data_IF_549704834361
#
_entry.id   IF_549704834361
#
_cell.length_a   1.000
_cell.length_b   1.000
_cell.length_c   1.000
_cell.angle_alpha   90.00
_cell.angle_beta   90.00
_cell.angle_gamma   90.00
#
_symmetry.space_group_name_H-M   'P 1'
#
loop_
_entity.id
_entity.type
_entity.pdbx_description
1 polymer ?
#
# COMPACT_ATOMS: atom_id res chain seq x y z
N UNK A 1 41.92 21.08 -15.72
CA UNK A 1 40.95 21.81 -15.99
C UNK A 1 39.43 21.55 -16.10
N UNK A 2 38.67 21.21 -15.25
CA UNK A 2 37.37 20.42 -15.45
C UNK A 2 36.90 21.26 -16.76
N UNK A 3 36.22 20.74 -17.71
CA UNK A 3 35.63 21.59 -18.31
C UNK A 3 33.86 21.22 -17.88
N UNK A 4 33.33 21.85 -17.33
CA UNK A 4 31.92 22.28 -17.14
C UNK A 4 30.62 22.04 -18.65
N UNK A 5 30.40 21.01 -19.50
CA UNK A 5 29.75 21.19 -20.44
C UNK A 5 28.29 21.19 -20.07
N UNK A 6 27.66 22.49 -20.55
CA UNK A 6 26.45 22.82 -20.08
C UNK A 6 25.53 21.57 -20.81
N UNK A 7 24.60 21.22 -20.53
CA UNK A 7 24.00 20.23 -20.96
C UNK A 7 22.51 20.93 -21.66
N UNK A 8 23.06 20.77 -23.01
CA UNK A 8 21.76 21.34 -23.68
C UNK A 8 20.47 20.85 -23.17
N UNK A 9 19.21 22.31 -23.33
CA UNK A 9 17.99 22.31 -22.60
C UNK A 9 17.30 20.98 -23.67
N UNK A 10 16.66 20.21 -22.71
CA UNK A 10 15.58 19.59 -23.32
C UNK A 10 14.52 20.23 -24.71
N UNK A 11 14.03 20.02 -25.35
CA UNK A 11 12.62 20.25 -26.13
C UNK A 11 11.78 20.42 -25.04
N UNK A 12 10.96 21.64 -25.14
CA UNK A 12 10.14 22.04 -24.12
C UNK A 12 9.10 20.95 -24.18
N UNK A 13 8.65 19.94 -24.77
CA UNK A 13 7.46 18.69 -24.94
C UNK A 13 7.71 17.81 -24.23
N UNK A 14 9.48 17.67 -24.39
CA UNK A 14 9.85 16.29 -23.86
C UNK A 14 10.02 16.58 -22.55
N UNK A 15 10.02 17.85 -21.77
CA UNK A 15 10.19 18.46 -20.05
C UNK A 15 9.32 18.10 -19.69
N UNK A 16 7.85 18.74 -20.38
CA UNK A 16 6.42 18.69 -19.76
C UNK A 16 6.06 17.63 -19.80
N UNK A 17 6.23 16.25 -20.69
CA UNK A 17 5.92 15.23 -20.44
C UNK A 17 6.41 14.23 -19.53
N UNK A 18 7.95 14.60 -18.81
CA UNK A 18 8.05 14.11 -17.83
C UNK A 18 8.13 14.86 -16.64
N UNK A 19 7.71 15.82 -16.52
CA UNK A 19 6.89 16.61 -15.42
C UNK A 19 5.66 16.03 -15.10
N UNK A 20 4.66 16.00 -16.17
CA UNK A 20 3.44 15.16 -16.16
C UNK A 20 3.80 13.32 -15.69
N UNK A 21 4.31 12.88 -16.04
CA UNK A 21 5.05 11.51 -15.51
C UNK A 21 4.96 11.65 -13.52
N UNK A 22 6.02 12.59 -13.62
CA UNK A 22 6.37 12.58 -12.50
C UNK A 22 5.14 13.00 -11.29
N UNK A 23 3.97 14.01 -11.50
CA UNK A 23 2.88 14.53 -11.04
C UNK A 23 2.33 13.16 -10.71
N UNK A 24 1.81 12.21 -12.18
CA UNK A 24 0.57 11.37 -12.37
C UNK A 24 1.25 10.14 -11.10
N UNK A 25 2.71 9.97 -11.33
CA UNK A 25 3.02 8.95 -10.38
C UNK A 25 2.54 9.08 -8.84
N UNK A 26 3.42 10.36 -8.62
CA UNK A 26 2.59 10.90 -7.14
C UNK A 26 1.12 11.13 -6.97
N UNK A 27 0.69 11.51 -8.07
CA UNK A 27 -1.03 11.41 -7.77
C UNK A 27 -1.65 10.08 -7.85
N UNK A 28 -1.24 8.84 -8.32
CA UNK A 28 -1.20 7.50 -7.93
C UNK A 28 -0.88 6.60 -6.96
N UNK A 29 0.42 6.79 -6.24
CA UNK A 29 0.56 7.14 -4.96
C UNK A 29 -0.35 7.28 -3.62
N UNK A 30 -0.45 8.57 -3.89
CA UNK A 30 -1.52 9.69 -3.24
C UNK A 30 -3.27 8.55 -3.35
N UNK A 31 -3.26 8.18 -4.18
CA UNK A 31 -4.57 7.70 -4.53
C UNK A 31 -4.46 5.96 -4.07
N UNK A 32 -3.21 5.51 -4.33
CA UNK A 32 -3.22 4.01 -3.56
C UNK A 32 -3.42 4.20 -1.84
N UNK A 33 -2.86 5.22 -0.94
CA UNK A 33 -3.06 5.79 -0.08
C UNK A 33 -4.32 6.17 0.52
N UNK A 34 -4.69 6.77 -0.12
CA UNK A 34 -6.85 7.01 0.22
C UNK A 34 -6.87 5.52 -0.12
N UNK A 35 -7.16 4.89 -0.83
CA UNK A 35 -8.13 3.64 -0.69
C UNK A 35 -7.49 3.10 0.71
N UNK A 36 -5.99 2.54 0.61
CA UNK A 36 -5.81 1.73 2.36
C UNK A 36 -5.96 2.47 3.18
N UNK A 37 -5.99 3.57 3.48
CA UNK A 37 -7.21 4.27 4.40
C UNK A 37 -8.46 3.71 4.69
N UNK A 38 -8.95 4.42 3.50
CA UNK A 38 -10.49 3.33 3.64
C UNK A 38 -10.71 2.16 3.88
N UNK A 39 -10.01 0.84 3.00
CA UNK A 39 -9.96 -0.35 3.66
C UNK A 39 -9.98 -0.48 4.73
N UNK A 40 -9.00 0.33 5.87
CA UNK A 40 -8.80 0.47 7.06
C UNK A 40 -10.53 0.83 7.66
N UNK A 41 -10.50 1.77 7.42
CA UNK A 41 -11.64 2.45 8.18
C UNK A 41 -13.15 1.56 7.67
N UNK A 42 -13.35 0.97 6.54
CA UNK A 42 -14.27 -0.54 6.57
C UNK A 42 -14.53 -0.88 8.05
N UNK A 43 -13.09 -1.14 8.61
CA UNK A 43 -13.10 -2.11 9.58
C UNK A 43 -13.51 -1.65 10.88
N UNK A 44 -13.79 0.11 11.03
CA UNK A 44 -14.04 0.18 12.23
C UNK A 44 -15.54 1.21 11.84
N UNK A 45 -15.78 1.69 12.87
CA UNK A 45 -17.37 2.64 13.14
C UNK A 45 -16.53 4.01 12.86
N UNK A 46 -16.15 4.68 11.99
CA UNK A 46 -15.70 6.04 11.91
C UNK A 46 -14.94 6.66 10.58
N UNK A 47 -15.47 6.24 9.31
CA UNK A 47 -14.95 6.35 8.11
C UNK A 47 -15.02 7.73 7.65
N UNK A 48 -13.64 8.35 7.44
CA UNK A 48 -13.74 9.40 7.12
C UNK A 48 -14.38 9.70 5.71
N UNK A 49 -14.76 11.03 5.01
CA UNK A 49 -15.13 11.21 3.89
C UNK A 49 -14.45 11.05 2.91
N UNK A 50 -14.45 10.34 1.71
CA UNK A 50 -13.55 10.43 0.65
C UNK A 50 -12.91 12.20 0.59
N UNK A 51 -13.86 12.87 0.47
CA UNK A 51 -13.66 14.38 -0.18
C UNK A 51 -12.39 14.89 1.08
N UNK A 52 -12.60 14.68 2.49
CA UNK A 52 -12.02 14.66 3.55
C UNK A 52 -10.56 14.30 3.14
N UNK A 53 -10.48 13.18 3.03
CA UNK A 53 -8.92 12.06 2.31
C UNK A 53 -8.11 13.09 1.71
N UNK A 54 -9.48 13.45 0.36
CA UNK A 54 -8.90 14.07 -1.25
C UNK A 54 -8.31 15.61 -0.37
N UNK A 55 -8.98 16.26 0.38
CA UNK A 55 -8.10 17.88 0.76
C UNK A 55 -7.11 17.68 1.69
N UNK A 56 -6.71 15.97 2.59
CA UNK A 56 -5.69 16.29 3.46
C UNK A 56 -4.59 16.76 2.84
N UNK A 57 -3.18 16.97 3.21
CA UNK A 57 -1.71 17.09 3.22
C UNK A 57 -1.19 15.88 2.71
N UNK A 58 -0.32 15.08 1.98
CA UNK A 58 0.64 13.77 1.79
C UNK A 58 1.09 13.32 2.89
N UNK A 59 1.37 14.50 4.24
CA UNK A 59 2.25 13.83 5.52
C UNK A 59 1.11 13.48 6.32
N UNK A 60 -0.46 14.38 6.18
CA UNK A 60 -1.08 14.16 6.91
C UNK A 60 -2.03 13.27 6.62
N UNK A 61 -1.89 12.64 5.11
CA UNK A 61 -2.42 11.07 4.77
C UNK A 61 -1.57 10.20 5.33
N UNK A 62 0.09 10.01 4.90
CA UNK A 62 0.59 8.85 5.79
C UNK A 62 0.35 8.51 7.30
N UNK A 63 0.37 9.78 7.80
CA UNK A 63 -0.21 9.90 9.40
C UNK A 63 -1.28 9.36 9.83
N UNK A 64 -2.32 9.42 9.08
CA UNK A 64 -3.65 9.01 9.32
C UNK A 64 -4.09 6.99 8.88
N UNK A 65 -2.93 7.47 7.91
CA UNK A 65 -2.63 5.82 7.53
C UNK A 65 -1.91 4.84 8.43
N UNK A 66 -0.81 5.47 9.46
CA UNK A 66 -0.35 5.13 10.23
C UNK A 66 -1.02 4.87 11.27
N UNK A 67 -1.70 5.57 12.20
CA UNK A 67 -2.76 5.75 13.38
C UNK A 67 -4.00 4.87 12.86
N UNK A 68 -4.22 5.03 11.65
CA UNK A 68 -5.27 3.61 11.18
C UNK A 68 -5.10 2.19 11.27
N UNK A 69 -3.61 2.57 10.97
CA UNK A 69 -3.19 0.70 10.95
C UNK A 69 -3.11 0.44 12.05
N UNK A 70 -2.19 1.30 12.88
CA UNK A 70 -2.34 0.78 14.70
C UNK A 70 -3.35 0.40 15.47
N UNK A 71 -4.72 1.15 15.18
CA UNK A 71 -6.11 1.54 15.58
C UNK A 71 -6.60 -0.35 15.55
N UNK A 72 -5.86 -0.64 13.89
CA UNK A 72 -6.99 -2.04 13.19
C UNK A 72 -5.78 -3.49 13.60
N UNK A 73 -4.64 -3.19 14.03
CA UNK A 73 -3.99 -3.89 14.69
C UNK A 73 -2.53 -4.65 13.55
N UNK A 74 -3.08 -3.80 12.25
CA UNK A 74 -2.66 -4.39 11.05
C UNK A 74 -1.21 -5.02 11.36
N UNK A 75 -1.24 -6.69 10.48
CA UNK A 75 -0.11 -7.67 10.98
C UNK A 75 0.66 -7.15 10.39
N UNK A 76 1.16 -6.83 9.07
CA UNK A 76 2.11 -6.07 8.56
C UNK A 76 2.61 -4.93 9.00
N UNK A 77 2.20 -4.35 10.26
CA UNK A 77 2.89 -2.96 10.43
C UNK A 77 4.16 -2.61 10.52
N UNK A 78 5.14 -2.95 10.68
CA UNK A 78 6.73 -3.01 10.62
C UNK A 78 7.23 -2.40 9.24
N UNK A 79 5.94 -3.46 8.41
CA UNK A 79 6.99 -3.15 6.82
C UNK A 79 5.70 -1.92 5.73
N UNK A 80 4.36 -1.66 6.72
CA UNK A 80 4.04 -0.70 6.33
C UNK A 80 4.21 0.59 6.48
N UNK A 81 4.99 1.03 8.06
CA UNK A 81 5.64 1.88 8.52
C UNK A 81 7.08 2.15 7.83
N UNK A 82 7.62 1.13 6.76
CA UNK A 82 9.05 1.29 6.16
C UNK A 82 8.20 1.97 4.87
N UNK A 83 7.58 1.68 4.19
CA UNK A 83 6.83 2.14 3.55
C UNK A 83 6.76 3.58 3.00
N UNK A 84 5.84 3.49 4.59
CA UNK A 84 5.56 5.28 4.90
C UNK A 84 7.14 5.83 5.00
N UNK A 85 7.49 5.81 5.67
CA UNK A 85 9.30 6.08 5.49
C UNK A 85 9.41 6.44 4.17
N UNK A 86 9.13 5.33 3.20
CA UNK A 86 9.93 5.78 1.79
C UNK A 86 9.38 6.86 1.40
N UNK A 87 7.67 6.76 1.53
CA UNK A 87 7.31 7.76 1.03
C UNK A 87 7.12 8.99 1.62
N UNK A 88 7.27 9.02 2.85
CA UNK A 88 7.71 10.61 3.12
C UNK A 88 9.10 10.94 2.71
N UNK A 89 10.41 10.29 2.23
CA UNK A 89 11.51 10.73 1.50
C UNK A 89 10.95 11.10 0.44
N UNK A 90 9.65 10.59 -0.30
CA UNK A 90 9.33 11.24 -2.06
C UNK A 90 8.81 12.56 -1.68
N UNK A 91 7.94 13.23 -0.54
CA UNK A 91 7.23 14.50 -0.68
C UNK A 91 7.36 15.45 -1.06
N UNK A 92 8.67 15.84 -1.24
CA UNK A 92 9.66 17.02 -2.19
C UNK A 92 9.69 16.60 -3.24
N UNK A 93 9.77 15.46 -4.11
CA UNK A 93 9.94 15.38 -5.31
C UNK A 93 8.81 16.17 -6.56
N UNK A 94 7.58 16.19 -6.03
CA UNK A 94 6.22 17.13 -6.42
C UNK A 94 6.71 18.72 -6.55
N UNK A 95 7.37 19.52 -5.92
CA UNK A 95 8.17 20.45 -5.44
C UNK A 95 9.05 20.88 -6.29
N UNK A 96 9.91 19.73 -6.37
CA UNK A 96 11.38 19.90 -7.09
C UNK A 96 11.19 19.77 -8.61
N UNK A 97 10.05 19.08 -8.81
CA UNK A 97 9.45 19.33 -10.34
C UNK A 97 9.77 20.15 -10.95
N UNK A 98 9.77 21.63 -10.42
CA UNK A 98 9.34 22.53 -10.96
C UNK A 98 10.75 23.70 -10.89
N UNK A 99 11.74 23.22 -10.00
CA UNK A 99 12.92 23.77 -10.10
C UNK A 99 13.80 23.53 -12.00
N UNK A 100 13.85 24.41 -11.95
CA UNK A 100 15.24 24.80 -12.76
C UNK A 100 16.17 23.16 -12.90
N UNK A 101 17.05 23.15 -11.73
CA UNK A 101 17.69 22.14 -11.63
C UNK A 101 17.19 20.66 -11.90
N UNK A 102 15.98 20.14 -11.52
CA UNK A 102 15.48 19.32 -11.52
C UNK A 102 15.22 18.71 -12.54
N UNK A 103 13.82 20.18 -13.16
CA UNK A 103 13.68 19.61 -14.66
C UNK A 103 14.25 19.73 -16.11
N UNK A 104 15.84 20.06 -15.60
CA UNK A 104 16.64 19.97 -16.84
C UNK A 104 17.36 18.65 -16.78
N UNK A 105 17.10 17.98 -15.75
CA UNK A 105 17.82 16.21 -15.10
C UNK A 105 17.00 15.67 -15.60
N UNK A 106 16.85 14.96 -17.06
CA UNK A 106 15.74 14.44 -17.78
C UNK A 106 16.04 12.63 -16.69
N UNK A 107 17.87 11.95 -15.98
CA UNK A 107 17.93 11.22 -15.37
C UNK A 107 16.90 10.75 -14.12
N UNK A 108 17.56 12.16 -13.29
CA UNK A 108 16.27 12.40 -12.00
C UNK A 108 15.25 12.15 -12.19
N UNK A 109 14.04 12.50 -13.06
CA UNK A 109 13.20 12.44 -13.29
C UNK A 109 12.69 11.38 -13.27
N UNK A 110 13.19 10.78 -14.19
CA UNK A 110 12.98 9.08 -14.42
C UNK A 110 13.00 7.97 -12.96
N UNK A 111 14.36 8.77 -12.49
CA UNK A 111 14.60 8.06 -10.73
C UNK A 111 13.46 8.12 -10.24
N UNK A 112 12.97 9.35 -9.88
CA UNK A 112 12.20 9.88 -9.23
C UNK A 112 10.94 9.06 -9.56
N UNK A 113 10.08 9.04 -10.93
CA UNK A 113 9.32 8.20 -11.60
C UNK A 113 9.23 6.75 -10.97
N UNK A 114 10.20 5.69 -10.79
CA UNK A 114 10.41 4.57 -10.53
C UNK A 114 10.26 4.51 -9.39
N UNK A 115 11.29 5.78 -8.40
CA UNK A 115 10.78 5.50 -6.59
C UNK A 115 9.79 5.64 -6.39
N UNK A 116 8.61 6.28 -7.15
CA UNK A 116 7.24 7.24 -6.84
C UNK A 116 6.70 5.57 -6.89
N UNK A 117 6.79 5.01 -8.06
CA UNK A 117 5.91 3.97 -8.65
C UNK A 117 6.42 2.43 -7.85
N UNK A 118 7.50 2.84 -7.38
CA UNK A 118 8.03 1.21 -6.24
C UNK A 118 7.47 1.71 -5.31
N UNK A 119 7.66 2.52 -4.19
CA UNK A 119 6.79 3.07 -3.16
C UNK A 119 5.46 2.99 -3.40
N UNK A 120 4.52 3.11 -4.33
CA UNK A 120 2.67 2.67 -4.72
C UNK A 120 2.71 1.06 -4.52
N UNK A 121 3.19 0.25 -5.98
CA UNK A 121 3.45 -1.11 -5.52
C UNK A 121 3.87 -1.80 -4.11
N UNK A 122 4.83 -1.02 -3.08
CA UNK A 122 4.43 -1.59 -1.78
C UNK A 122 3.25 -1.07 -0.87
N UNK A 123 2.56 0.19 -1.25
CA UNK A 123 1.05 0.01 -0.53
C UNK A 123 0.12 -0.23 -1.30
N UNK A 124 0.22 -0.91 -2.43
CA UNK A 124 -0.59 -1.64 -3.04
C UNK A 124 -0.83 -3.18 -2.84
N UNK A 125 0.39 -3.86 -2.54
CA UNK A 125 0.92 -5.13 -2.49
C UNK A 125 0.34 -5.66 -0.37
N UNK A 126 0.79 -4.45 0.12
CA UNK A 126 0.36 -4.84 1.21
C UNK A 126 -1.19 -4.37 1.85
N UNK A 127 -1.93 -3.80 1.21
CA UNK A 127 -3.49 -3.36 0.97
C UNK A 127 -4.37 -4.70 0.35
N UNK A 128 -3.64 -4.99 -0.60
CA UNK A 128 -4.20 -6.45 -0.85
C UNK A 128 -4.11 -7.59 -0.20
N UNK A 129 -2.95 -7.86 0.10
CA UNK A 129 -2.48 -8.68 1.40
C UNK A 129 -3.21 -8.67 2.38
N UNK A 130 -3.77 -8.04 2.67
CA UNK A 130 -4.18 -7.77 4.19
C UNK A 130 -6.35 -7.99 3.64
N UNK A 131 -6.55 -7.78 1.93
CA UNK A 131 -7.74 -7.74 2.42
C UNK A 131 -7.96 -9.30 1.64
N UNK A 132 -6.89 -9.96 1.31
CA UNK A 132 -7.07 -11.46 0.44
C UNK A 132 -7.07 -12.39 2.02
N UNK A 133 -5.82 -11.97 3.54
CA UNK A 133 -6.04 -12.18 4.69
C UNK A 133 -7.26 -12.16 5.42
N UNK A 134 -7.98 -11.33 4.99
CA UNK A 134 -9.19 -10.86 6.07
C UNK A 134 -10.62 -11.71 5.18
N UNK A 135 -10.41 -12.03 4.16
CA UNK A 135 -11.58 -13.22 3.19
C UNK A 135 -11.29 -14.64 2.66
N UNK A 136 -9.90 -14.81 3.47
CA UNK A 136 -9.51 -16.52 3.14
C UNK A 136 -10.39 -17.05 4.71
N UNK A 137 -11.15 -18.08 3.95
CA UNK A 137 -12.00 -18.82 4.59
C UNK A 137 -11.24 -19.40 5.73
N UNK A 138 -11.68 -19.11 6.49
CA UNK A 138 -11.44 -19.86 8.23
C UNK A 138 -11.44 -21.05 7.94
N UNK A 139 -10.60 -22.00 7.40
CA UNK A 139 -10.79 -23.46 7.34
C UNK A 139 -10.77 -23.97 9.06
N UNK A 140 -12.31 -24.37 8.81
CA UNK A 140 -12.83 -24.84 9.60
C UNK A 140 -12.06 -26.36 10.18
N UNK A 141 -11.99 -25.88 11.68
CA UNK A 141 -11.33 -26.97 12.59
C UNK A 141 -11.74 -28.68 11.97
N UNK A 142 -11.25 -29.58 11.17
CA UNK A 142 -11.48 -30.77 10.71
C UNK A 142 -11.83 -31.50 12.32
N UNK A 143 -12.92 -31.18 12.50
CA UNK A 143 -13.86 -32.12 13.58
C UNK A 143 -13.15 -33.74 13.58
N UNK A 144 -12.24 -33.52 14.72
CA UNK A 144 -12.11 -35.18 14.83
C UNK A 144 -13.11 -36.51 14.46
N UNK A 145 -13.04 -37.00 13.68
CA UNK A 145 -14.05 -38.08 13.15
C UNK A 145 -14.14 -38.73 14.42
N UNK A 146 -15.88 -38.61 15.26
CA UNK A 146 -15.94 -39.12 16.32
C UNK A 146 -15.55 -40.64 15.74
N UNK A 147 -15.13 -41.66 16.66
CA UNK A 147 -14.48 -43.21 16.15
C UNK A 147 -15.92 -43.90 16.22
N UNK A 148 -16.35 -44.34 15.40
CA UNK A 148 -16.83 -45.43 14.71
C UNK A 148 -17.61 -45.59 16.01
N UNK A 149 -18.48 -46.00 16.51
CA UNK A 149 -19.52 -46.84 17.28
C UNK A 149 -19.67 -48.38 16.53
N UNK A 150 -18.33 -49.19 16.96
CA UNK A 150 -18.45 -50.93 16.42
C UNK A 150 -19.91 -51.72 17.50
N UNK A 151 -21.13 -51.60 16.64
CA UNK A 151 -22.32 -52.22 17.58
C UNK A 151 -21.68 -53.28 18.30
N UNK A 152 -22.22 -53.35 19.39
CA UNK A 152 -22.36 -54.55 20.23
C UNK A 152 -23.31 -56.25 19.79
N UNK A 153 -22.68 -57.21 20.20
CA UNK A 153 -23.11 -58.31 19.68
C UNK A 153 -24.09 -58.36 21.11
N UNK A 154 -25.29 -59.14 20.88
CA UNK A 154 -26.08 -59.60 21.41
C UNK A 154 -25.73 -61.07 21.47
N UNK A 155 -25.55 -61.01 23.55
CA UNK A 155 -25.24 -62.23 24.44
C UNK A 155 -27.00 -63.06 24.51
N UNK A 156 -26.34 -64.36 23.71
CA UNK A 156 -27.47 -65.19 23.73
C UNK A 156 -27.63 -65.38 25.42
N UNK A 157 -28.68 -65.58 25.92
CA UNK A 157 -29.73 -66.35 27.31
C UNK A 157 -29.16 -67.24 27.28
N UNK A 158 -28.99 -67.80 28.68
CA UNK A 158 -28.41 -69.24 29.61
C UNK A 158 -30.15 -69.55 29.52
N UNK A 159 -30.45 -70.75 28.98
CA UNK A 159 -31.58 -71.45 29.51
C UNK A 159 -30.25 -73.08 29.22
N UNK A 160 -31.05 -73.83 31.02
CA UNK A 160 -31.07 -74.37 31.69
C UNK A 160 -29.91 -75.39 31.96
#
# INVERSE_FOLDING_TARGET
MRKISALKPLSSDTRARQVTDVVDAFRRLRGSIVRFIRMLSTAHTGAMPDEALSAMGFRELLATLERDARAARFTRLPDLERAIGHARGLERTRDDVFSDSFSNDPAAMRDAVAALERVDVLFVGLCVESVMARHAPASLPLSPAAPAALPQPCRPALSC
#
